data_IF_078073698216
#
_entry.id   IF_078073698216
#
_cell.length_a   1.000
_cell.length_b   1.000
_cell.length_c   1.000
_cell.angle_alpha   90.00
_cell.angle_beta   90.00
_cell.angle_gamma   90.00
#
_symmetry.space_group_name_H-M   'P 1'
#
loop_
_entity.id
_entity.type
_entity.pdbx_description
1 polymer ?
#
# COMPACT_ATOMS: atom_id res chain seq x y z
N UNK A 1 22.74 -52.63 -1.39
CA UNK A 1 23.30 -50.88 -1.44
C UNK A 1 22.57 -50.16 -2.37
N UNK A 2 21.72 -50.25 -3.60
CA UNK A 2 21.29 -49.72 -4.77
C UNK A 2 20.17 -48.87 -4.07
N UNK A 3 19.11 -49.57 -3.53
CA UNK A 3 17.29 -49.88 -3.46
C UNK A 3 17.48 -48.05 -2.26
N UNK A 4 18.59 -47.87 -1.41
CA UNK A 4 18.20 -46.74 -0.64
C UNK A 4 18.15 -45.27 -0.99
N UNK A 5 19.38 -45.71 -2.21
CA UNK A 5 19.43 -44.30 -2.87
C UNK A 5 18.01 -44.03 -3.82
N UNK A 6 17.53 -45.03 -4.44
CA UNK A 6 16.28 -44.74 -5.29
C UNK A 6 14.86 -44.37 -4.00
N UNK A 7 15.03 -44.64 -2.72
CA UNK A 7 13.77 -44.31 -1.65
C UNK A 7 14.57 -42.98 -1.16
N UNK A 8 15.61 -42.84 -1.06
CA UNK A 8 16.32 -41.16 -0.55
C UNK A 8 15.91 -40.16 -1.93
N UNK A 9 16.02 -40.47 -3.18
CA UNK A 9 15.58 -39.74 -4.62
C UNK A 9 13.97 -39.57 -4.60
N UNK A 10 13.42 -40.48 -4.19
CA UNK A 10 11.73 -40.44 -4.41
C UNK A 10 11.62 -39.25 -3.05
N UNK A 11 11.94 -39.54 -2.06
CA UNK A 11 11.66 -38.93 -0.82
C UNK A 11 12.20 -37.01 -1.41
N UNK A 12 13.25 -37.17 -1.54
CA UNK A 12 13.49 -35.42 -2.45
C UNK A 12 12.43 -35.06 -2.90
N UNK A 13 12.17 -36.09 -3.98
CA UNK A 13 11.47 -35.30 -5.08
C UNK A 13 10.07 -35.12 -4.34
N UNK A 14 9.04 -35.95 -3.54
CA UNK A 14 8.05 -35.76 -2.88
C UNK A 14 8.35 -34.19 -2.14
N UNK A 15 9.56 -33.71 -1.21
CA UNK A 15 9.84 -32.77 -0.66
C UNK A 15 9.80 -31.70 -0.82
N UNK A 16 10.45 -32.06 -2.66
CA UNK A 16 10.93 -30.41 -3.46
C UNK A 16 9.60 -30.15 -4.02
N UNK A 17 8.22 -31.42 -4.61
CA UNK A 17 7.02 -30.94 -4.97
C UNK A 17 6.35 -30.69 -3.68
N UNK A 18 6.15 -30.66 -2.43
CA UNK A 18 5.64 -30.30 -1.21
C UNK A 18 5.68 -29.05 -1.56
N UNK A 19 7.23 -28.43 -1.11
CA UNK A 19 7.66 -27.47 -1.26
C UNK A 19 7.37 -26.54 -2.15
N UNK A 20 7.10 -26.85 -3.17
CA UNK A 20 6.50 -25.70 -4.05
C UNK A 20 5.42 -25.56 -4.54
N UNK A 21 4.42 -26.70 -3.88
CA UNK A 21 2.98 -26.68 -3.31
C UNK A 21 2.67 -25.46 -2.53
N UNK A 22 2.88 -24.97 -1.42
CA UNK A 22 3.33 -24.77 -0.20
C UNK A 22 3.53 -23.23 -1.24
N UNK A 23 4.61 -22.44 -1.78
CA UNK A 23 5.29 -21.54 -2.60
C UNK A 23 3.48 -21.10 -3.02
N UNK A 24 3.39 -21.94 -3.69
CA UNK A 24 2.64 -22.17 -5.30
C UNK A 24 1.01 -21.11 -4.32
N UNK A 25 0.95 -21.92 -3.20
CA UNK A 25 -0.76 -21.45 -2.51
C UNK A 25 -0.21 -20.24 -1.98
N UNK A 26 0.70 -19.80 -1.18
CA UNK A 26 1.22 -18.56 -0.73
C UNK A 26 0.91 -17.03 -1.84
N UNK A 27 1.56 -17.54 -3.04
CA UNK A 27 1.32 -16.87 -4.17
C UNK A 27 -0.33 -16.32 -4.84
N UNK A 28 -0.86 -17.83 -4.58
CA UNK A 28 -2.44 -17.48 -4.89
C UNK A 28 -3.04 -17.34 -4.08
N UNK A 29 -3.15 -17.28 -2.56
CA UNK A 29 -3.20 -16.56 -1.91
C UNK A 29 -3.25 -15.25 -2.00
N UNK A 30 -2.31 -14.59 -2.15
CA UNK A 30 -1.97 -12.90 -1.99
C UNK A 30 -2.44 -12.85 -3.10
N UNK A 31 -2.89 -13.36 -4.52
CA UNK A 31 -3.28 -12.98 -5.78
C UNK A 31 -5.01 -12.48 -5.21
N UNK A 32 -5.38 -13.62 -4.51
CA UNK A 32 -6.93 -13.62 -4.21
C UNK A 32 -7.20 -12.99 -3.30
N UNK A 33 -6.29 -12.60 -2.66
CA UNK A 33 -6.72 -11.17 -1.61
C UNK A 33 -6.81 -10.09 -2.49
N UNK A 34 -5.83 -9.82 -3.21
CA UNK A 34 -5.81 -8.41 -3.99
C UNK A 34 -7.13 -8.41 -4.55
N UNK A 35 -7.36 -9.52 -5.65
CA UNK A 35 -8.72 -9.69 -5.98
C UNK A 35 -9.89 -9.10 -5.15
N UNK A 36 -10.04 -9.76 -3.89
CA UNK A 36 -11.00 -9.51 -2.95
C UNK A 36 -10.96 -7.65 -2.47
N UNK A 37 -9.79 -7.24 -2.37
CA UNK A 37 -9.66 -5.64 -1.92
C UNK A 37 -10.15 -5.07 -3.07
N UNK A 38 -9.98 -5.31 -4.41
CA UNK A 38 -10.47 -4.80 -5.53
C UNK A 38 -12.17 -4.75 -5.54
N UNK A 39 -12.45 -6.31 -5.41
CA UNK A 39 -14.24 -6.28 -5.73
C UNK A 39 -14.88 -5.47 -3.98
N UNK A 40 -14.34 -5.51 -3.00
CA UNK A 40 -14.66 -4.54 -2.09
C UNK A 40 -14.52 -3.03 -2.16
N UNK A 41 -13.50 -2.99 -2.78
CA UNK A 41 -13.57 -1.11 -3.45
C UNK A 41 -14.49 -1.09 -3.88
N UNK A 42 -14.84 -1.96 -5.51
CA UNK A 42 -16.09 -2.13 -6.16
C UNK A 42 -17.73 -1.34 -5.90
N UNK A 43 -17.78 -1.79 -4.54
CA UNK A 43 -18.67 -2.23 -4.14
C UNK A 43 -19.16 -1.02 -3.27
N UNK A 44 -18.09 -0.73 -2.66
CA UNK A 44 -18.12 0.40 -1.65
C UNK A 44 -18.28 1.96 -2.69
N UNK A 45 -17.42 1.96 -3.86
CA UNK A 45 -18.01 2.86 -5.07
C UNK A 45 -19.21 3.30 -5.18
N UNK A 46 -20.63 1.79 -5.28
CA UNK A 46 -21.26 1.88 -5.81
C UNK A 46 -22.79 2.72 -4.48
N UNK A 47 -22.37 1.97 -3.51
CA UNK A 47 -23.38 2.20 -2.74
C UNK A 47 -22.79 3.37 -1.68
N UNK A 48 -21.23 3.83 -1.29
CA UNK A 48 -21.19 4.47 -0.40
C UNK A 48 -20.18 4.07 0.83
N UNK A 49 -20.30 2.89 1.11
CA UNK A 49 -20.41 2.10 2.63
C UNK A 49 -19.19 1.16 2.51
N UNK A 50 -18.85 1.49 3.58
CA UNK A 50 -17.17 0.24 3.33
C UNK A 50 -17.82 -1.44 3.59
N UNK A 51 -17.46 -1.54 2.94
CA UNK A 51 -17.23 -3.20 2.56
C UNK A 51 -15.97 -4.38 2.75
N UNK A 52 -15.81 -4.59 3.99
CA UNK A 52 -15.22 -6.11 3.79
C UNK A 52 -14.87 -6.94 2.74
N UNK A 53 -13.64 -7.22 2.87
CA UNK A 53 -13.21 -7.88 1.35
C UNK A 53 -13.31 -9.42 1.74
N UNK A 54 -13.26 -9.92 2.92
CA UNK A 54 -13.86 -10.89 3.31
C UNK A 54 -14.73 -10.89 5.02
N UNK A 55 -15.48 -11.91 5.13
CA UNK A 55 -16.25 -11.90 6.32
C UNK A 55 -15.69 -11.47 7.72
N UNK A 56 -14.14 -11.94 7.99
CA UNK A 56 -14.00 -11.51 9.04
C UNK A 56 -12.42 -10.59 8.77
N UNK A 57 -12.77 -10.07 7.83
CA UNK A 57 -11.79 -8.86 7.94
C UNK A 57 -12.08 -7.51 9.01
N UNK A 58 -11.12 -7.45 9.55
CA UNK A 58 -11.05 -5.79 10.09
C UNK A 58 -10.82 -4.50 9.97
N UNK A 59 -10.66 -4.68 8.49
CA UNK A 59 -10.94 -3.71 7.57
C UNK A 59 -11.41 -3.54 6.78
N UNK A 60 -11.35 -2.33 6.04
CA UNK A 60 -12.03 -2.57 4.38
C UNK A 60 -11.17 -1.00 3.73
N UNK A 61 -11.32 -0.97 2.48
CA UNK A 61 -11.09 -0.50 1.21
C UNK A 61 -10.93 1.29 1.57
N UNK A 62 -10.27 2.08 1.94
CA UNK A 62 -11.18 3.28 1.84
C UNK A 62 -10.97 4.46 1.11
N UNK A 63 -10.12 4.01 -0.36
CA UNK A 63 -9.24 5.20 -0.95
C UNK A 63 -8.85 3.99 -1.72
N UNK A 64 -8.21 4.81 -3.42
CA UNK A 64 -7.68 4.29 -4.27
C UNK A 64 -6.36 5.20 -4.84
N UNK A 65 -5.14 5.14 -4.69
CA UNK A 65 -4.26 5.79 -5.35
C UNK A 65 -3.85 5.02 -6.78
N UNK A 66 -3.70 6.09 -7.49
CA UNK A 66 -3.05 5.77 -9.11
C UNK A 66 -1.73 6.37 -9.28
N UNK A 67 -1.15 6.27 -9.54
CA UNK A 67 0.39 6.71 -9.54
C UNK A 67 0.35 6.63 -11.39
N UNK A 68 0.39 7.46 -12.44
CA UNK A 68 0.36 7.03 -13.75
C UNK A 68 1.61 7.06 -13.90
N UNK A 69 2.69 7.51 -13.47
CA UNK A 69 4.09 7.49 -14.17
C UNK A 69 4.54 6.27 -13.69
N UNK A 70 3.76 5.40 -12.30
CA UNK A 70 4.53 4.11 -12.45
C UNK A 70 3.72 3.07 -12.90
N UNK A 71 2.57 3.69 -13.50
CA UNK A 71 1.35 2.76 -13.78
C UNK A 71 1.06 1.27 -12.61
N UNK A 72 0.81 2.38 -11.43
CA UNK A 72 0.67 0.84 -10.43
C UNK A 72 -0.73 2.18 -9.66
N UNK A 73 -1.85 0.98 -9.43
CA UNK A 73 -3.11 1.24 -8.39
C UNK A 73 -2.77 0.57 -7.44
N UNK A 74 -3.09 0.83 -6.30
CA UNK A 74 -3.25 0.61 -4.97
C UNK A 74 -4.29 0.93 -4.43
N UNK A 75 -5.25 0.14 -3.62
CA UNK A 75 -6.27 -0.15 -2.59
C UNK A 75 -5.52 0.05 -0.93
N UNK A 76 -6.02 1.59 -0.54
CA UNK A 76 -5.63 1.67 0.64
C UNK A 76 -6.69 1.10 1.85
N UNK A 77 -6.40 0.68 2.92
CA UNK A 77 -6.63 -0.01 3.96
C UNK A 77 -7.49 1.07 5.09
N UNK A 78 -8.34 0.59 5.65
CA UNK A 78 -8.69 1.35 6.62
C UNK A 78 -7.70 1.03 8.31
N UNK A 79 -7.04 1.44 8.79
CA UNK A 79 -6.13 1.50 10.07
C UNK A 79 -4.74 0.64 9.33
N UNK A 80 -3.96 1.37 10.07
CA UNK A 80 -2.17 0.94 9.66
C UNK A 80 -1.57 -0.13 11.08
N UNK A 81 -2.36 -1.32 10.94
CA UNK A 81 -1.63 -2.25 11.25
C UNK A 81 -0.85 -3.24 10.40
N UNK A 82 0.03 -4.48 11.73
CA UNK A 82 1.09 -4.82 10.83
C UNK A 82 0.21 -5.95 10.30
N UNK A 83 -1.31 -6.71 9.89
CA UNK A 83 -2.01 -7.38 9.66
C UNK A 83 -2.56 -6.50 8.15
N UNK A 84 -2.71 -5.22 8.28
CA UNK A 84 -3.23 -4.59 7.00
C UNK A 84 -2.56 -4.37 6.01
N UNK A 85 -1.34 -3.76 6.62
CA UNK A 85 -0.08 -3.96 6.04
C UNK A 85 0.48 -4.85 5.00
N UNK A 86 0.09 -5.96 5.52
CA UNK A 86 0.44 -7.39 4.69
C UNK A 86 -0.48 -7.47 3.61
N UNK A 87 -1.38 -6.73 3.22
CA UNK A 87 -2.20 -6.68 2.10
C UNK A 87 -2.46 -5.70 1.26
N UNK A 88 -1.95 -4.18 1.83
CA UNK A 88 -1.82 -3.37 1.24
C UNK A 88 -1.03 -1.74 1.76
N UNK A 89 -1.30 -0.84 1.32
CA UNK A 89 -0.60 0.50 1.97
C UNK A 89 -2.61 0.81 2.92
N UNK A 90 -1.84 1.06 3.94
CA UNK A 90 -2.57 0.99 4.93
C UNK A 90 -3.33 2.56 6.11
N UNK A 91 -3.79 3.04 5.85
CA UNK A 91 -4.19 4.40 6.64
C UNK A 91 -4.40 4.49 7.70
N UNK A 92 -3.05 5.41 8.19
CA UNK A 92 -3.09 5.63 10.11
C UNK A 92 -4.42 6.57 10.35
N UNK A 93 -5.23 5.63 10.91
CA UNK A 93 -6.74 6.15 11.64
C UNK A 93 -6.67 7.66 12.54
N UNK A 94 -5.80 7.80 13.18
CA UNK A 94 -5.28 9.33 13.93
C UNK A 94 -4.71 10.49 12.97
N UNK A 95 -5.13 10.02 11.68
CA UNK A 95 -4.94 11.26 10.66
C UNK A 95 -6.30 11.51 10.11
N UNK A 96 -6.20 12.33 9.18
CA UNK A 96 -7.60 12.96 8.61
C UNK A 96 -7.98 11.52 7.13
N UNK A 97 -9.17 11.82 7.05
CA UNK A 97 -9.31 10.74 5.97
C UNK A 97 -8.36 11.00 4.65
N UNK A 98 -8.07 10.22 3.81
CA UNK A 98 -7.36 10.66 2.33
C UNK A 98 -8.85 11.48 1.53
N UNK A 99 -8.11 12.90 1.23
CA UNK A 99 -8.81 13.84 0.08
C UNK A 99 -9.31 14.43 1.13
N UNK A 100 -9.66 14.73 2.47
CA UNK A 100 -9.78 15.86 3.46
C UNK A 100 -8.85 16.59 3.93
N UNK A 101 -9.61 17.73 4.35
CA UNK A 101 -8.61 19.10 5.04
C UNK A 101 -7.77 18.29 6.13
N UNK A 102 -6.09 18.80 5.94
CA UNK A 102 -5.11 18.08 6.63
C UNK A 102 -4.02 17.27 6.53
N UNK A 103 -3.26 16.40 7.03
CA UNK A 103 -2.53 15.62 6.63
C UNK A 103 -3.53 14.09 6.86
N UNK A 104 -3.60 13.47 5.66
CA UNK A 104 -3.49 12.19 5.41
C UNK A 104 -2.64 10.90 5.62
N UNK A 105 -2.50 9.88 6.36
CA UNK A 105 -1.27 9.49 6.66
C UNK A 105 -0.88 7.76 6.24
N UNK A 106 -0.42 7.84 5.20
CA UNK A 106 -0.47 6.39 4.73
C UNK A 106 0.70 5.59 4.23
N UNK A 107 0.76 4.29 5.19
CA UNK A 107 1.96 3.56 5.47
C UNK A 107 1.93 2.63 4.38
N UNK A 108 3.16 1.68 4.08
CA UNK A 108 3.35 1.09 2.92
C UNK A 108 4.82 -0.03 3.41
N UNK A 109 4.72 -0.96 2.75
CA UNK A 109 5.84 -2.06 2.97
C UNK A 109 6.75 -1.66 1.94
N UNK A 110 8.43 -1.24 2.10
CA UNK A 110 9.43 -0.63 1.35
C UNK A 110 9.47 -1.61 0.01
N UNK A 111 9.42 -3.13 0.58
CA UNK A 111 9.71 -3.98 -0.51
C UNK A 111 8.37 -4.52 -0.88
N UNK A 112 7.55 -4.40 -1.19
CA UNK A 112 5.85 -5.03 -1.55
C UNK A 112 5.37 -3.54 -1.99
N UNK A 113 4.40 -3.41 -1.66
CA UNK A 113 3.44 -2.05 -1.92
C UNK A 113 3.98 -0.61 -2.28
N UNK A 114 5.04 -0.26 -1.34
CA UNK A 114 5.75 0.96 -1.56
C UNK A 114 6.93 0.70 -2.18
N UNK A 115 7.63 -0.31 -2.79
CA UNK A 115 9.05 -0.72 -3.36
C UNK A 115 8.99 0.28 -4.15
N UNK A 116 8.14 0.82 -5.14
CA UNK A 116 8.15 1.61 -6.45
C UNK A 116 8.55 3.08 -6.14
N UNK A 117 8.10 3.63 -4.37
CA UNK A 117 8.16 4.90 -4.12
C UNK A 117 9.72 5.55 -4.52
N UNK A 118 10.92 4.34 -4.29
CA UNK A 118 11.91 4.67 -4.85
C UNK A 118 12.24 5.61 -5.87
N UNK A 119 10.99 5.10 -7.17
CA UNK A 119 11.52 5.69 -7.79
C UNK A 119 10.79 6.72 -8.43
N UNK A 120 9.66 7.69 -7.82
CA UNK A 120 8.98 8.84 -7.51
C UNK A 120 9.59 10.04 -7.52
N UNK A 121 9.37 10.83 -8.65
CA UNK A 121 10.17 12.43 -8.18
C UNK A 121 9.25 13.26 -8.29
N UNK A 122 9.81 14.69 -7.35
CA UNK A 122 9.18 15.64 -7.21
C UNK A 122 8.27 16.26 -8.17
N UNK A 123 6.83 16.48 -8.27
CA UNK A 123 6.37 17.04 -9.20
C UNK A 123 5.17 16.28 -9.82
N UNK A 124 5.36 14.91 -9.84
CA UNK A 124 4.46 13.72 -10.08
C UNK A 124 3.60 13.76 -9.69
N UNK A 125 2.45 13.48 -10.24
CA UNK A 125 0.94 13.31 -10.46
C UNK A 125 0.63 12.03 -8.94
N UNK A 126 -0.30 12.08 -8.04
CA UNK A 126 -0.88 11.15 -7.74
C UNK A 126 -2.40 11.33 -7.86
N UNK A 127 -3.29 10.39 -8.24
CA UNK A 127 -4.58 10.38 -8.35
C UNK A 127 -5.36 9.66 -7.43
N UNK A 128 -5.97 10.41 -6.04
CA UNK A 128 -6.66 9.92 -5.51
C UNK A 128 -8.39 9.93 -5.57
N UNK A 129 -8.65 8.90 -5.74
CA UNK A 129 -10.35 8.30 -5.91
C UNK A 129 -10.53 7.48 -4.30
N UNK A 130 -11.38 8.56 -3.58
CA UNK A 130 -12.58 8.76 -2.77
C UNK A 130 -13.71 7.66 -2.62
N UNK A 131 -14.33 7.20 -1.52
CA UNK A 131 -15.64 6.27 -1.40
C UNK A 131 -16.64 6.52 -2.31
N UNK A 132 -16.91 8.00 -2.25
CA UNK A 132 -17.82 8.98 -2.28
C UNK A 132 -17.45 8.49 -4.23
N UNK A 133 -16.79 8.52 -4.79
CA UNK A 133 -16.01 7.94 -6.35
C UNK A 133 -15.15 9.25 -6.78
N UNK A 134 -15.00 10.48 -5.47
CA UNK A 134 -14.69 12.12 -5.59
C UNK A 134 -13.22 11.16 -6.10
N UNK A 135 -12.61 11.73 -7.56
CA UNK A 135 -10.89 12.24 -8.05
C UNK A 135 -10.49 13.54 -7.40
N UNK A 136 -9.49 13.37 -7.01
CA UNK A 136 -8.88 14.34 -6.24
C UNK A 136 -7.10 14.58 -6.88
N UNK A 137 -6.59 14.90 -8.02
CA UNK A 137 -5.24 15.65 -7.62
C UNK A 137 -4.48 15.77 -6.59
N UNK A 138 -3.09 15.08 -6.70
CA UNK A 138 -1.71 15.80 -6.06
C UNK A 138 -1.02 15.73 -6.79
N UNK A 139 0.07 16.81 -6.29
CA UNK A 139 1.38 16.59 -6.86
C UNK A 139 2.23 16.40 -5.74
N UNK A 140 3.47 15.29 -5.96
CA UNK A 140 4.70 15.49 -4.88
C UNK A 140 5.38 16.75 -4.72
N UNK A 141 5.49 17.15 -3.36
CA UNK A 141 6.01 18.10 -3.31
C UNK A 141 7.29 18.32 -2.57
N UNK A 142 7.28 17.19 -2.30
CA UNK A 142 8.54 16.65 -1.13
C UNK A 142 8.65 15.51 -0.81
N UNK A 143 10.14 14.96 -0.51
CA UNK A 143 10.75 13.59 -0.53
C UNK A 143 11.88 13.66 -0.21
N UNK A 144 11.32 13.03 1.36
CA UNK A 144 12.82 13.12 2.71
C UNK A 144 12.63 11.60 3.15
N UNK A 145 14.06 11.74 3.55
CA UNK A 145 14.21 10.43 5.00
C UNK A 145 14.47 11.23 6.46
N UNK A 146 13.45 10.28 7.08
CA UNK A 146 13.76 11.21 8.60
C UNK A 146 13.37 9.82 9.23
N UNK A 147 14.11 10.70 10.64
CA UNK A 147 13.93 9.44 11.71
C UNK A 147 12.85 9.40 12.32
N UNK A 148 12.48 8.09 12.80
CA UNK A 148 10.68 8.37 13.69
C UNK A 148 11.17 8.47 15.10
N UNK A 149 12.48 8.91 15.48
CA UNK A 149 12.75 9.07 16.88
C UNK A 149 12.46 10.43 17.06
N UNK A 150 12.51 11.35 16.12
CA UNK A 150 13.49 13.00 16.07
C UNK A 150 11.99 13.61 15.24
N UNK A 151 10.64 12.45 14.70
CA UNK A 151 10.33 13.46 13.95
C UNK A 151 8.84 13.23 14.52
N UNK A 152 7.66 14.29 14.56
CA UNK A 152 6.55 14.06 14.98
C UNK A 152 6.01 14.37 13.20
N UNK A 153 5.32 13.98 12.96
CA UNK A 153 4.50 14.13 11.50
C UNK A 153 3.73 15.09 11.79
N UNK A 154 3.65 16.09 11.64
CA UNK A 154 2.76 17.75 11.57
C UNK A 154 1.19 16.83 11.03
N UNK A 155 0.33 16.94 11.82
CA UNK A 155 -1.05 15.91 11.09
C UNK A 155 -2.05 17.13 10.46
N UNK A 156 -1.67 18.69 10.56
CA UNK A 156 -2.30 19.89 10.32
C UNK A 156 -2.21 20.57 9.67
N UNK A 157 -2.80 20.50 8.43
CA UNK A 157 -2.45 21.28 6.88
C UNK A 157 -3.75 22.32 7.05
N UNK A 158 -3.41 22.91 6.23
CA UNK A 158 -4.88 24.24 5.54
C UNK A 158 -5.17 23.51 4.19
N UNK A 159 -5.16 22.58 3.72
CA UNK A 159 -5.07 22.16 2.45
C UNK A 159 -5.45 20.63 2.76
N UNK A 160 -5.48 19.85 1.79
CA UNK A 160 -5.44 18.04 1.41
C UNK A 160 -4.08 17.53 1.59
N UNK A 161 -3.48 17.01 2.01
CA UNK A 161 -2.48 16.75 1.70
C UNK A 161 -2.49 15.06 2.30
N UNK A 162 -1.44 14.31 1.29
CA UNK A 162 -0.70 12.88 1.36
C UNK A 162 0.06 12.77 1.97
N UNK A 163 0.32 12.12 3.06
CA UNK A 163 1.85 11.47 3.53
C UNK A 163 2.54 10.02 3.77
N UNK A 164 2.55 9.51 1.96
CA UNK A 164 3.16 7.92 2.29
C UNK A 164 4.13 7.97 2.92
N UNK A 165 4.62 6.93 3.69
CA UNK A 165 5.27 6.47 4.57
C UNK A 165 5.89 5.11 4.12
N UNK A 166 7.40 5.18 4.52
CA UNK A 166 7.85 3.22 4.56
C UNK A 166 9.35 3.32 4.50
N UNK A 167 9.59 1.96 5.20
CA UNK A 167 11.12 2.03 6.05
C UNK A 167 12.05 2.53 4.81
N UNK A 168 12.56 3.24 5.43
CA UNK A 168 14.06 3.46 4.55
C UNK A 168 15.39 2.69 5.49
N UNK A 169 16.69 2.19 4.57
CA UNK A 169 16.78 2.10 3.32
C UNK A 169 15.65 0.95 2.05
N UNK A 170 15.65 0.93 0.95
CA UNK A 170 14.61 -0.13 -0.50
C UNK A 170 15.84 -1.16 0.45
N UNK A 171 16.90 -1.15 0.21
CA UNK A 171 17.52 -2.43 -0.51
C UNK A 171 18.02 -2.89 0.90
N UNK A 172 18.35 -2.74 2.27
CA UNK A 172 18.29 -3.19 3.38
C UNK A 172 17.79 -4.65 3.92
N UNK A 173 18.79 -5.86 3.98
CA UNK A 173 18.40 -6.79 4.65
C UNK A 173 17.66 -6.80 6.15
N UNK A 174 18.01 -6.19 6.96
CA UNK A 174 17.46 -5.74 7.85
C UNK A 174 16.29 -4.65 7.90
N UNK A 175 15.06 -4.89 8.48
CA UNK A 175 13.60 -3.77 7.97
C UNK A 175 13.46 -3.24 9.66
N UNK A 176 14.33 -3.43 10.82
CA UNK A 176 14.18 -2.85 11.70
C UNK A 176 14.96 -1.54 12.18
N UNK A 177 15.10 -0.54 11.33
CA UNK A 177 15.97 0.86 11.42
C UNK A 177 14.94 1.67 11.71
N UNK A 178 14.87 3.03 12.20
CA UNK A 178 14.03 4.04 12.52
C UNK A 178 13.93 4.80 11.78
N UNK A 179 14.55 4.56 10.51
CA UNK A 179 14.55 5.54 9.54
C UNK A 179 13.19 5.14 8.27
N UNK A 180 12.45 6.48 8.28
CA UNK A 180 11.03 6.31 6.73
C UNK A 180 11.66 7.21 5.70
N UNK A 181 10.96 6.56 4.63
CA UNK A 181 11.11 6.92 2.98
C UNK A 181 9.78 7.79 3.20
N UNK A 182 9.73 9.52 3.42
CA UNK A 182 8.49 10.29 3.65
C UNK A 182 8.08 10.83 2.08
N UNK A 183 6.89 10.55 1.31
CA UNK A 183 6.46 11.43 0.40
C UNK A 183 5.18 12.03 0.48
N UNK A 184 5.99 13.68 0.10
CA UNK A 184 4.58 14.49 0.43
C UNK A 184 3.97 15.09 -0.73
N UNK A 185 2.76 14.45 -0.63
CA UNK A 185 1.90 14.95 -2.13
C UNK A 185 0.53 16.05 -1.38
N UNK A 186 0.66 17.09 -2.03
CA UNK A 186 -0.31 18.53 -1.87
C UNK A 186 -1.41 18.32 -3.28
N UNK A 187 -2.94 18.74 -2.80
CA UNK A 187 -3.91 18.23 -3.63
C UNK A 187 -3.05 19.91 -4.32
N UNK A 188 -3.70 19.19 -5.80
CA UNK A 188 -4.37 20.51 -7.20
C UNK A 188 -5.43 20.73 -7.47
N UNK A 189 -5.67 22.18 -7.19
CA UNK A 189 -6.68 22.86 -7.65
C UNK A 189 -6.34 22.88 -9.43
N UNK A 190 -7.09 22.01 -9.69
CA UNK A 190 -6.86 22.05 -11.43
C UNK A 190 -8.09 23.69 -11.51
N UNK A 191 -7.14 24.52 -11.68
CA UNK A 191 -7.92 25.93 -12.58
C UNK A 191 -9.29 25.54 -13.69
N UNK A 192 -10.45 25.55 -13.84
CA UNK A 192 -10.99 25.68 -15.21
C UNK A 192 -10.65 26.47 -16.11
N UNK A 193 -9.11 26.14 -16.70
CA UNK A 193 -8.43 26.52 -18.24
C UNK A 193 -9.76 26.58 -19.09
N UNK A 194 -10.72 27.32 -18.76
CA UNK A 194 -11.76 27.68 -20.05
C UNK A 194 -11.18 27.85 -21.30
N UNK A 195 -10.61 27.43 -22.47
CA UNK A 195 -10.22 27.54 -23.93
C UNK A 195 -11.47 27.56 -24.54
#
# INVERSE_FOLDING_TARGET
>A
MRNWRKQAALLLMVLAVWLLGESAYLFAKARFAQYLLDDAWQRSLRDGNDHRPWPWADTAPIARLVFPAQDKKLVVLAGASGRNLAFGPSHLSASVTPGQVGVSVIGGHRDTHFAFLSQVQLGEQILLQSRDGRLQWFEIVQIQVTDVRDSDIRLQADAPVLALVACYPFTALDSGGPLRYLVIARQVVRGLSVS
#
